data_IF_452951946966
#
_entry.id   IF_452951946966
#
_cell.length_a   1.000
_cell.length_b   1.000
_cell.length_c   1.000
_cell.angle_alpha   90.00
_cell.angle_beta   90.00
_cell.angle_gamma   90.00
#
_symmetry.space_group_name_H-M   'P 1'
#
loop_
_entity.id
_entity.type
_entity.pdbx_description
1 polymer ?
#
# COMPACT_ATOMS: atom_id res chain seq x y z
N UNK A 1 -25.55 54.02 3.91
CA UNK A 1 -24.37 53.40 4.19
C UNK A 1 -23.87 51.94 3.56
N UNK A 2 -23.13 52.30 2.36
CA UNK A 2 -22.18 51.65 0.96
C UNK A 2 -21.10 50.60 1.87
N UNK A 3 -21.24 49.84 2.55
CA UNK A 3 -20.29 49.10 3.27
C UNK A 3 -19.24 48.50 1.89
N UNK A 4 -17.65 49.50 2.56
CA UNK A 4 -16.77 49.20 1.78
C UNK A 4 -16.31 47.62 1.69
N UNK A 5 -16.31 46.84 0.53
CA UNK A 5 -15.89 45.40 -0.21
C UNK A 5 -14.21 45.76 0.60
N UNK A 6 -13.49 44.89 1.55
CA UNK A 6 -12.02 44.85 1.66
C UNK A 6 -11.90 44.02 0.95
N UNK A 7 -11.12 44.38 -0.40
CA UNK A 7 -10.20 43.09 -1.37
C UNK A 7 -9.15 42.96 -0.82
N UNK A 8 -8.66 41.35 -1.06
CA UNK A 8 -7.55 41.35 -0.34
C UNK A 8 -6.54 41.67 -1.45
N UNK A 9 -5.13 41.86 -0.70
CA UNK A 9 -3.87 42.52 -0.95
C UNK A 9 -3.47 41.14 -1.80
N UNK A 10 -3.11 41.97 -2.97
CA UNK A 10 -1.90 40.72 -3.61
C UNK A 10 -0.40 40.02 -2.85
N UNK A 11 -0.31 41.33 -1.90
CA UNK A 11 0.81 40.51 -1.35
C UNK A 11 0.74 39.38 -0.55
N UNK A 12 -0.78 39.33 0.24
CA UNK A 12 -1.79 38.51 1.28
C UNK A 12 -1.45 37.39 0.18
N UNK A 13 -1.73 37.55 -0.82
CA UNK A 13 -2.08 36.29 -1.52
C UNK A 13 -0.72 35.26 -2.26
N UNK A 14 0.37 36.32 -2.49
CA UNK A 14 1.41 35.75 -2.39
C UNK A 14 2.64 35.23 -1.35
N UNK A 15 2.17 35.68 -0.16
CA UNK A 15 2.60 34.94 1.07
C UNK A 15 1.91 33.70 1.18
N UNK A 16 0.62 33.67 1.21
CA UNK A 16 0.42 32.59 1.02
C UNK A 16 0.50 31.00 0.10
N UNK A 17 0.98 31.27 -1.26
CA UNK A 17 1.43 30.97 -2.10
C UNK A 17 2.57 30.49 -1.57
N UNK A 18 2.98 31.28 -1.31
CA UNK A 18 5.59 30.78 -0.56
C UNK A 18 4.74 30.17 0.28
N UNK A 19 3.78 30.19 1.01
CA UNK A 19 3.80 29.30 2.01
C UNK A 19 3.11 27.78 1.62
N UNK A 20 2.25 27.78 1.19
CA UNK A 20 2.03 26.68 0.29
C UNK A 20 2.88 26.01 0.26
N UNK A 21 3.49 26.80 -1.37
CA UNK A 21 5.15 26.04 -1.55
C UNK A 21 5.74 25.29 -0.91
N UNK A 22 6.34 26.12 0.09
CA UNK A 22 7.35 25.45 1.03
C UNK A 22 6.96 24.50 1.59
N UNK A 23 6.00 24.30 2.28
CA UNK A 23 5.26 22.89 3.11
C UNK A 23 4.83 21.80 1.72
N UNK A 24 4.44 22.02 0.56
CA UNK A 24 4.19 20.99 -0.23
C UNK A 24 5.07 20.69 -0.64
N UNK A 25 7.13 21.16 -0.98
CA UNK A 25 8.00 20.47 -1.15
C UNK A 25 8.79 19.58 -0.12
N UNK A 26 8.14 20.02 1.14
CA UNK A 26 8.85 18.61 2.32
C UNK A 26 7.35 17.85 2.44
N UNK A 27 6.28 18.08 2.02
CA UNK A 27 5.39 17.14 2.13
C UNK A 27 4.93 16.09 1.06
N UNK A 28 5.52 16.76 -0.88
CA UNK A 28 5.58 15.45 -1.35
C UNK A 28 6.82 14.23 -1.57
N UNK A 29 7.54 14.47 -1.08
CA UNK A 29 8.44 12.90 -1.11
C UNK A 29 8.17 12.52 0.18
N UNK A 30 7.38 12.75 1.11
CA UNK A 30 7.36 12.20 2.58
C UNK A 30 5.88 11.52 2.23
N UNK A 31 4.64 11.78 0.92
CA UNK A 31 3.83 11.31 0.71
C UNK A 31 3.90 10.10 0.40
N UNK A 32 5.08 10.17 -0.84
CA UNK A 32 5.74 9.06 -1.68
C UNK A 32 6.50 8.00 -1.13
N UNK A 33 6.87 7.81 -0.39
CA UNK A 33 7.17 7.23 0.48
C UNK A 33 6.56 6.17 1.55
N UNK A 34 5.33 7.22 2.27
CA UNK A 34 4.50 7.08 2.86
C UNK A 34 3.60 5.41 1.81
N UNK A 35 3.18 5.92 0.81
CA UNK A 35 2.70 5.33 -0.14
C UNK A 35 3.51 3.85 -0.29
N UNK A 36 4.36 4.09 -0.77
CA UNK A 36 5.38 3.18 -1.01
C UNK A 36 5.33 1.99 0.09
N UNK A 37 5.76 2.28 1.61
CA UNK A 37 5.50 1.67 3.02
C UNK A 37 4.04 1.00 3.18
N UNK A 38 2.58 1.58 2.51
CA UNK A 38 1.86 1.09 3.02
C UNK A 38 1.24 -0.01 2.15
N UNK A 39 2.27 0.03 0.47
CA UNK A 39 1.94 -1.00 -0.45
C UNK A 39 2.87 -2.15 -0.06
N UNK A 40 4.50 -2.36 0.70
CA UNK A 40 4.66 -3.29 1.17
C UNK A 40 4.04 -3.90 2.71
N UNK A 41 3.60 -2.97 3.38
CA UNK A 41 2.55 -3.20 4.54
C UNK A 41 1.28 -4.15 4.19
N UNK A 42 0.47 -3.72 2.85
CA UNK A 42 -0.75 -4.58 1.94
C UNK A 42 0.19 -5.98 1.50
N UNK A 43 1.09 -6.00 0.98
CA UNK A 43 1.62 -7.14 0.28
C UNK A 43 1.91 -8.08 1.38
N UNK A 44 2.57 -7.50 2.83
CA UNK A 44 3.26 -8.24 3.53
C UNK A 44 1.94 -9.32 4.41
N UNK A 45 1.01 -7.99 4.65
CA UNK A 45 -0.57 -8.80 5.12
C UNK A 45 -0.92 -9.77 4.08
N UNK A 46 -1.12 -9.80 2.62
CA UNK A 46 -1.34 -10.66 1.52
C UNK A 46 -1.21 -11.88 1.82
N UNK A 47 0.74 -11.41 1.70
CA UNK A 47 1.16 -12.73 2.18
C UNK A 47 1.60 -13.56 3.42
N UNK A 48 0.54 -12.82 4.52
CA UNK A 48 1.04 -13.56 5.47
C UNK A 48 -0.23 -14.44 5.59
N UNK A 49 -1.80 -14.03 4.79
CA UNK A 49 -2.65 -14.72 4.76
C UNK A 49 -2.63 -15.85 4.14
N UNK A 50 -1.99 -15.96 2.66
CA UNK A 50 -1.32 -16.88 2.33
C UNK A 50 -0.17 -17.81 2.82
N UNK A 51 0.13 -17.30 3.67
CA UNK A 51 1.30 -18.30 4.71
C UNK A 51 0.38 -18.83 5.73
N UNK A 52 -0.61 -18.64 6.02
CA UNK A 52 -1.81 -19.02 7.40
C UNK A 52 -2.52 -19.90 6.15
N UNK A 53 -2.83 -19.79 5.66
CA UNK A 53 -3.64 -20.59 4.63
C UNK A 53 -3.13 -22.27 4.49
N UNK A 54 -1.61 -21.53 4.08
CA UNK A 54 -0.67 -22.59 3.52
C UNK A 54 -0.35 -23.64 4.87
N UNK A 55 -0.53 -23.22 6.22
CA UNK A 55 -0.11 -23.97 7.36
C UNK A 55 -1.60 -24.61 7.63
N UNK A 56 -2.34 -23.99 7.29
CA UNK A 56 -3.83 -24.85 7.55
C UNK A 56 -3.73 -25.81 6.71
N UNK A 57 -3.71 -26.11 5.73
CA UNK A 57 -3.61 -27.01 4.36
C UNK A 57 -2.53 -28.06 5.04
N UNK A 58 -1.45 -27.85 5.36
CA UNK A 58 -0.73 -28.81 5.76
C UNK A 58 -0.99 -29.72 6.96
N UNK A 59 -1.84 -28.73 8.10
CA UNK A 59 -2.15 -29.61 9.42
C UNK A 59 -3.51 -30.14 8.98
N UNK A 60 -3.92 -30.23 7.49
CA UNK A 60 -5.28 -30.92 7.54
C UNK A 60 -4.55 -31.88 6.39
N UNK A 61 -3.77 -31.65 5.54
CA UNK A 61 -3.32 -33.15 5.01
C UNK A 61 -2.09 -34.12 5.49
N UNK A 62 -2.26 -34.28 6.79
CA UNK A 62 -1.25 -34.84 7.08
C UNK A 62 0.46 -34.86 6.86
N UNK A 63 0.56 -33.24 6.98
CA UNK A 63 2.02 -32.94 6.72
C UNK A 63 2.63 -32.82 5.58
N UNK A 64 0.99 -32.40 3.94
CA UNK A 64 1.66 -32.64 2.91
C UNK A 64 1.51 -31.31 2.34
N UNK A 65 2.24 -30.36 1.85
CA UNK A 65 2.22 -29.39 1.30
C UNK A 65 1.64 -29.36 -0.33
N UNK A 66 0.73 -28.15 -0.58
CA UNK A 66 -0.19 -28.60 -1.78
C UNK A 66 0.93 -28.22 -3.29
N UNK A 67 0.36 -29.17 -4.17
CA UNK A 67 1.49 -28.95 -5.28
C UNK A 67 0.94 -28.04 -5.83
N UNK A 68 -0.73 -27.31 -6.28
CA UNK A 68 -0.91 -26.40 -7.02
C UNK A 68 -1.48 -25.63 -6.50
N UNK A 69 -1.68 -24.22 -6.63
CA UNK A 69 -2.28 -23.23 -6.12
C UNK A 69 -4.17 -23.53 -5.68
N UNK A 70 -4.28 -24.28 -6.91
CA UNK A 70 -6.18 -24.60 -7.07
C UNK A 70 -6.43 -25.40 -5.69
N UNK A 71 -5.14 -26.67 -5.02
CA UNK A 71 -5.51 -26.73 -4.29
C UNK A 71 -6.27 -26.38 -2.81
N UNK A 72 -5.85 -24.64 -2.86
CA UNK A 72 -6.01 -24.29 -1.74
C UNK A 72 -7.25 -23.27 -1.87
N UNK A 73 -7.67 -22.98 -3.02
CA UNK A 73 -8.92 -22.43 -3.38
C UNK A 73 -10.16 -23.03 -3.38
N UNK A 74 -11.36 -23.00 -3.03
CA UNK A 74 -11.72 -21.94 -2.38
C UNK A 74 -11.66 -22.42 -0.15
N UNK A 75 -11.60 -23.47 -0.45
CA UNK A 75 -11.42 -23.85 1.22
C UNK A 75 -10.41 -23.66 1.83
N UNK A 76 -9.34 -23.20 1.82
CA UNK A 76 -8.42 -22.08 2.64
C UNK A 76 -8.22 -20.97 2.72
N UNK A 77 -8.67 -20.42 0.94
CA UNK A 77 -8.62 -18.92 0.68
C UNK A 77 -9.59 -18.83 -0.15
N UNK A 78 -10.23 -17.45 -0.45
CA UNK A 78 -11.20 -17.17 -1.11
C UNK A 78 -10.67 -16.83 -2.40
N UNK A 79 -9.71 -16.66 -2.49
CA UNK A 79 -9.15 -16.12 -4.01
C UNK A 79 -7.02 -15.94 -3.62
N UNK A 80 -6.91 -15.80 -4.74
CA UNK A 80 -5.74 -15.73 -4.60
C UNK A 80 -5.25 -14.30 -4.79
N UNK A 81 -4.98 -13.52 -3.39
CA UNK A 81 -4.77 -11.97 -3.44
C UNK A 81 -3.58 -11.61 -4.71
N UNK A 82 -3.71 -11.11 -5.56
CA UNK A 82 -2.95 -10.40 -6.59
C UNK A 82 -2.15 -9.69 -5.93
N UNK A 83 -0.51 -9.42 -6.19
CA UNK A 83 -0.02 -8.49 -5.86
C UNK A 83 -0.18 -7.23 -6.29
N UNK A 84 -0.05 -6.50 -5.58
CA UNK A 84 -0.49 -5.06 -5.67
C UNK A 84 0.75 -4.40 -6.49
N UNK A 85 0.20 -3.88 -7.62
CA UNK A 85 1.57 -3.05 -8.13
C UNK A 85 2.47 -2.17 -7.00
N UNK A 86 3.79 -2.52 -7.01
CA UNK A 86 4.64 -1.51 -6.35
C UNK A 86 4.68 -3.02 -4.90
N UNK A 87 4.61 -3.75 -4.71
CA UNK A 87 4.81 -4.93 -4.12
C UNK A 87 6.45 -5.13 -4.86
N UNK A 88 7.67 -5.08 -3.73
CA UNK A 88 8.48 -5.49 -3.96
C UNK A 88 8.50 -6.77 -5.01
N UNK A 89 8.98 -7.16 -5.92
CA UNK A 89 9.24 -8.63 -6.39
C UNK A 89 9.67 -9.39 -5.15
N UNK A 90 9.01 -10.56 -4.85
CA UNK A 90 9.67 -11.40 -3.77
C UNK A 90 10.45 -12.67 -4.74
N UNK A 91 11.02 -12.04 -5.84
CA UNK A 91 11.75 -13.58 -6.22
C UNK A 91 12.16 -14.25 -5.77
N UNK A 92 12.22 -15.61 -5.40
CA UNK A 92 13.04 -16.38 -4.81
C UNK A 92 14.16 -16.54 -4.59
N UNK A 93 14.68 -16.19 -3.47
CA UNK A 93 16.25 -16.12 -3.17
C UNK A 93 16.75 -17.13 -3.94
N UNK A 94 17.56 -17.70 -4.37
CA UNK A 94 17.93 -18.96 -5.03
C UNK A 94 16.54 -19.60 -5.52
N UNK A 95 16.70 -19.64 -7.20
CA UNK A 95 16.61 -21.35 -7.50
C UNK A 95 17.39 -21.54 -8.19
N UNK A 96 18.01 -22.19 -7.80
CA UNK A 96 19.03 -23.41 -8.33
C UNK A 96 18.66 -25.07 -8.42
#
# INVERSE_FOLDING_TARGET
MKKMKKGFTLIELMIVVAIIGVLAAVAIPKFADLIRKANEAACKGQLGAVRSALSIYYGNMEGVWPSEITEMTPTYLQAIPNAKPGCPNMARPNSN
#
